data_IF_227879282179
#
_entry.id   IF_227879282179
#
_cell.length_a   1.000
_cell.length_b   1.000
_cell.length_c   1.000
_cell.angle_alpha   90.00
_cell.angle_beta   90.00
_cell.angle_gamma   90.00
#
_symmetry.space_group_name_H-M   'P 1'
#
loop_
_entity.id
_entity.type
_entity.pdbx_description
1 polymer ?
#
# COMPACT_ATOMS: atom_id res chain seq x y z
N UNK A 1 6.67 15.94 38.22
CA UNK A 1 5.76 16.40 36.72
C UNK A 1 5.70 15.48 35.65
N UNK A 2 7.31 15.19 35.31
CA UNK A 2 7.36 14.33 34.30
C UNK A 2 7.18 12.87 34.34
N UNK A 3 7.17 12.37 35.91
CA UNK A 3 6.56 11.17 35.93
C UNK A 3 5.30 10.94 35.42
N UNK A 4 4.20 12.15 36.28
CA UNK A 4 2.97 11.88 35.14
C UNK A 4 2.47 12.00 33.80
N UNK A 5 3.57 12.53 33.16
CA UNK A 5 3.49 12.67 31.96
C UNK A 5 3.82 11.44 31.04
N UNK A 6 4.87 11.17 31.69
CA UNK A 6 5.71 9.70 31.17
C UNK A 6 4.34 8.42 31.81
N UNK A 7 3.32 8.59 32.12
CA UNK A 7 2.50 7.74 32.99
C UNK A 7 1.25 7.91 31.43
N UNK A 8 0.78 9.33 31.73
CA UNK A 8 -0.06 9.59 30.40
C UNK A 8 0.34 9.62 28.89
N UNK A 9 1.60 9.92 28.59
CA UNK A 9 2.08 9.56 27.57
C UNK A 9 2.73 8.51 27.07
N UNK A 10 2.56 7.17 27.94
CA UNK A 10 3.23 5.96 27.91
C UNK A 10 3.47 5.04 26.41
N UNK A 11 2.28 5.31 25.99
CA UNK A 11 2.55 5.23 24.20
C UNK A 11 3.49 5.52 23.39
N UNK A 12 3.65 6.74 23.50
CA UNK A 12 4.84 7.61 22.74
C UNK A 12 6.29 7.46 23.25
N UNK A 13 6.43 6.25 23.99
CA UNK A 13 7.98 6.26 24.76
C UNK A 13 8.95 5.89 23.75
N UNK A 14 10.05 6.70 23.20
CA UNK A 14 10.97 6.02 22.02
C UNK A 14 12.17 5.78 22.56
N UNK A 15 13.35 5.09 22.45
CA UNK A 15 14.46 4.89 22.95
C UNK A 15 15.49 5.32 21.95
N UNK A 16 16.63 5.83 22.12
CA UNK A 16 17.52 6.56 21.62
C UNK A 16 17.93 5.35 20.46
N UNK A 17 17.79 5.04 19.37
CA UNK A 17 18.58 4.37 18.37
C UNK A 17 19.92 4.95 18.03
N UNK A 18 21.12 3.94 18.73
CA UNK A 18 22.62 4.62 17.98
C UNK A 18 23.39 3.18 17.97
N UNK A 19 23.89 3.43 17.36
CA UNK A 19 25.49 2.32 17.18
C UNK A 19 26.46 2.62 17.54
N UNK A 20 26.68 2.09 19.01
CA UNK A 20 27.43 2.83 19.98
C UNK A 20 26.80 2.35 21.02
N UNK A 21 27.72 1.21 22.12
CA UNK A 21 27.30 0.92 23.21
C UNK A 21 27.31 1.81 24.27
N UNK A 22 26.99 1.67 25.49
CA UNK A 22 26.88 2.35 26.60
C UNK A 22 28.33 3.30 26.92
N UNK A 23 28.43 4.35 26.37
CA UNK A 23 29.63 5.68 26.29
C UNK A 23 29.85 6.11 24.99
N UNK A 24 29.49 6.31 24.04
CA UNK A 24 29.64 6.65 23.19
C UNK A 24 29.14 8.42 23.25
N UNK A 25 29.94 9.42 23.39
CA UNK A 25 29.67 10.77 23.28
C UNK A 25 29.07 10.76 22.16
N UNK A 26 28.10 12.04 22.62
CA UNK A 26 27.06 12.99 21.87
C UNK A 26 27.59 12.82 20.32
N UNK A 27 27.18 12.63 19.36
CA UNK A 27 26.62 12.33 17.69
C UNK A 27 27.23 13.70 17.34
N UNK A 28 27.78 14.07 17.65
CA UNK A 28 28.54 15.62 16.64
C UNK A 28 28.36 15.42 15.16
N UNK A 29 27.35 15.26 14.81
CA UNK A 29 26.64 15.26 13.14
C UNK A 29 25.81 16.40 12.61
N UNK A 30 26.04 16.50 11.12
CA UNK A 30 25.61 17.85 10.74
C UNK A 30 23.86 17.55 10.92
N UNK A 31 23.66 16.58 10.97
CA UNK A 31 22.24 15.58 11.62
C UNK A 31 21.84 15.30 13.14
N UNK A 32 22.32 16.61 13.71
CA UNK A 32 21.75 16.56 15.20
C UNK A 32 20.78 15.87 15.62
N UNK A 33 20.92 15.56 16.98
CA UNK A 33 19.57 15.57 17.71
C UNK A 33 18.75 13.76 17.99
N UNK A 34 19.89 12.62 17.52
CA UNK A 34 19.77 11.65 16.97
C UNK A 34 18.56 10.72 16.83
N UNK A 35 18.23 9.59 16.59
CA UNK A 35 17.80 8.68 15.98
C UNK A 35 17.07 7.54 17.24
N UNK A 36 15.42 8.34 17.32
CA UNK A 36 14.67 7.00 17.97
C UNK A 36 13.48 6.18 17.74
N UNK A 37 13.36 4.78 18.54
CA UNK A 37 12.62 3.99 17.78
C UNK A 37 11.55 4.07 18.96
N UNK A 38 10.37 4.28 18.61
CA UNK A 38 9.32 3.96 19.50
C UNK A 38 8.93 2.62 20.08
N UNK A 39 8.90 2.46 21.13
CA UNK A 39 8.55 0.99 22.11
C UNK A 39 7.79 0.20 21.38
N UNK A 40 6.87 0.78 20.85
CA UNK A 40 5.32 -0.01 20.38
C UNK A 40 5.08 0.11 19.22
N UNK A 41 5.97 0.92 18.62
CA UNK A 41 5.95 1.49 16.81
C UNK A 41 7.38 0.62 16.91
N UNK A 42 7.64 -0.56 15.89
CA UNK A 42 8.88 -0.82 15.86
C UNK A 42 9.03 -0.46 14.56
N UNK A 43 8.48 -0.02 13.96
CA UNK A 43 8.67 0.10 12.24
C UNK A 43 8.99 1.37 12.04
N UNK A 44 8.80 2.60 12.98
CA UNK A 44 9.13 3.83 12.21
C UNK A 44 10.40 4.30 12.83
N UNK A 45 11.19 5.05 12.28
CA UNK A 45 12.01 5.52 12.73
C UNK A 45 11.90 7.24 12.84
N UNK A 46 12.16 7.84 13.89
CA UNK A 46 11.76 9.16 14.20
C UNK A 46 13.42 10.01 14.68
N UNK A 47 13.44 11.39 14.22
CA UNK A 47 14.60 12.07 14.28
C UNK A 47 14.29 13.27 15.24
N UNK A 48 14.56 13.64 16.63
CA UNK A 48 14.19 14.84 17.31
C UNK A 48 14.21 16.31 16.30
N UNK A 49 13.44 16.67 16.38
CA UNK A 49 13.50 18.41 15.72
C UNK A 49 14.47 18.97 16.19
N UNK A 50 14.56 20.16 15.39
CA UNK A 50 15.78 20.92 16.05
C UNK A 50 15.07 22.15 16.84
N UNK A 51 14.17 22.19 16.62
CA UNK A 51 13.33 22.97 17.97
C UNK A 51 13.36 22.53 19.25
N UNK A 52 13.50 21.42 19.38
CA UNK A 52 13.22 21.00 20.47
C UNK A 52 14.30 21.22 21.44
N UNK A 53 13.56 21.39 23.01
CA UNK A 53 14.84 21.81 23.69
C UNK A 53 15.96 20.92 24.65
N UNK A 54 15.63 19.29 23.87
CA UNK A 54 16.24 18.31 24.28
C UNK A 54 16.99 18.01 22.53
N UNK A 55 17.54 18.68 22.45
CA UNK A 55 18.42 18.29 20.85
C UNK A 55 19.35 18.54 21.10
N UNK A 56 20.04 18.86 21.99
CA UNK A 56 21.41 18.54 21.83
C UNK A 56 21.89 17.56 23.33
N UNK A 57 21.01 17.65 23.94
CA UNK A 57 21.15 16.64 25.08
C UNK A 57 20.98 15.08 24.52
N UNK A 58 19.95 15.31 23.67
CA UNK A 58 19.72 13.84 22.90
C UNK A 58 19.90 12.22 23.95
N UNK A 59 18.65 12.34 25.27
CA UNK A 59 18.72 11.56 25.95
C UNK A 59 18.11 10.22 25.67
N UNK A 60 18.99 8.48 26.06
CA UNK A 60 18.55 7.57 26.47
C UNK A 60 17.00 7.14 25.76
N UNK A 61 16.34 7.70 26.73
CA UNK A 61 14.88 7.60 26.68
C UNK A 61 14.09 8.79 26.60
N UNK A 62 12.94 9.50 25.81
CA UNK A 62 12.20 10.40 25.53
C UNK A 62 10.36 9.65 26.26
N UNK A 63 9.58 10.70 26.25
CA UNK A 63 8.30 10.48 25.44
C UNK A 63 7.70 11.88 24.90
N UNK A 64 7.33 11.71 23.60
CA UNK A 64 6.50 12.72 22.64
C UNK A 64 5.26 13.11 22.80
N UNK A 65 5.19 13.90 22.38
CA UNK A 65 3.47 14.55 22.58
C UNK A 65 3.15 13.85 21.05
N UNK A 66 4.05 14.31 19.93
CA UNK A 66 3.52 14.32 18.70
C UNK A 66 4.71 14.01 17.66
N UNK A 67 4.42 13.30 16.43
CA UNK A 67 5.16 13.14 15.60
C UNK A 67 4.98 13.79 14.28
N UNK A 68 5.94 14.32 13.74
CA UNK A 68 5.59 14.94 12.14
C UNK A 68 5.90 14.25 11.24
N UNK A 69 5.36 14.09 10.51
CA UNK A 69 5.55 13.31 8.85
C UNK A 69 6.05 14.46 7.89
N UNK A 70 7.18 15.24 7.80
CA UNK A 70 7.30 16.08 6.55
C UNK A 70 8.45 15.02 5.32
N UNK A 71 9.44 15.65 4.99
CA UNK A 71 10.36 15.47 4.26
C UNK A 71 11.15 14.26 5.46
N UNK A 72 11.38 14.57 6.46
CA UNK A 72 11.69 13.01 7.35
C UNK A 72 10.74 13.46 8.14
N UNK A 73 10.80 12.01 9.12
CA UNK A 73 9.46 11.97 10.21
C UNK A 73 10.27 12.39 11.83
N UNK A 74 9.69 13.28 12.52
CA UNK A 74 10.23 14.16 13.25
C UNK A 74 9.29 14.31 14.45
N UNK A 75 9.86 14.22 16.01
CA UNK A 75 9.64 14.68 17.41
C UNK A 75 9.32 15.66 17.50
N UNK A 76 8.43 16.11 17.82
CA UNK A 76 7.75 17.35 18.47
C UNK A 76 7.45 17.04 20.03
N UNK A 77 7.71 18.47 20.57
CA UNK A 77 7.69 18.24 21.36
C UNK A 77 7.65 16.90 22.60
N UNK A 78 9.07 16.58 23.10
CA UNK A 78 9.72 15.43 23.93
C UNK A 78 10.18 15.90 25.16
N UNK A 79 9.97 15.22 26.17
CA UNK A 79 10.18 14.90 27.30
C UNK A 79 11.46 13.95 27.83
N UNK A 80 12.45 14.26 28.80
CA UNK A 80 13.20 13.33 29.24
C UNK A 80 12.57 12.40 30.07
N UNK A 81 12.86 11.22 30.07
CA UNK A 81 12.12 10.09 31.07
C UNK A 81 13.07 8.92 31.23
N UNK A 82 12.74 8.10 32.21
CA UNK A 82 13.13 7.06 33.10
C UNK A 82 13.06 5.92 32.62
N UNK A 83 13.09 4.73 32.08
CA UNK A 83 12.31 3.31 32.01
C UNK A 83 11.61 2.79 33.05
N UNK A 84 12.01 2.88 34.02
CA UNK A 84 11.42 2.06 35.17
C UNK A 84 9.98 2.86 35.47
N UNK A 85 9.77 4.10 35.09
CA UNK A 85 8.62 4.48 35.21
C UNK A 85 7.60 3.92 34.38
N UNK A 86 7.85 3.44 33.28
CA UNK A 86 6.62 3.47 32.25
C UNK A 86 6.77 1.81 31.72
N UNK A 87 7.93 0.80 32.54
CA UNK A 87 7.92 -0.41 31.95
C UNK A 87 7.30 -1.33 32.51
N UNK A 88 6.23 -1.06 33.77
CA UNK A 88 4.53 -1.67 34.09
C UNK A 88 3.67 -1.42 33.01
N UNK A 89 3.48 -0.18 32.44
CA UNK A 89 2.50 -0.41 31.91
C UNK A 89 2.39 -0.20 30.50
N UNK A 90 3.84 -0.83 29.57
CA UNK A 90 3.95 -1.08 28.51
C UNK A 90 3.29 -2.46 28.46
N UNK A 91 3.53 -3.68 28.66
CA UNK A 91 2.75 -4.60 28.78
C UNK A 91 1.59 -4.88 28.79
N UNK A 92 0.87 -3.98 29.69
CA UNK A 92 -0.46 -4.04 29.53
C UNK A 92 -1.56 -3.78 27.87
N UNK A 93 -0.28 -2.83 27.50
CA UNK A 93 -0.74 -2.86 25.68
C UNK A 93 -0.44 -3.63 25.19
N UNK A 94 0.87 -4.46 25.16
CA UNK A 94 1.56 -4.96 23.61
C UNK A 94 1.23 -6.53 24.10
N UNK A 95 0.48 -6.97 25.43
CA UNK A 95 0.47 -8.22 25.85
C UNK A 95 -1.15 -8.91 25.02
N UNK A 96 -1.92 -7.67 24.96
CA UNK A 96 -2.88 -7.55 23.90
C UNK A 96 -3.15 -8.69 22.72
N UNK A 97 -4.00 -9.83 22.24
CA UNK A 97 -3.80 -10.18 20.83
C UNK A 97 -4.26 -9.30 20.10
N UNK A 98 -3.80 -8.10 18.92
CA UNK A 98 -4.65 -7.96 17.68
C UNK A 98 -5.56 -8.23 17.18
N UNK A 99 -4.96 -10.06 16.45
CA UNK A 99 -5.91 -10.40 16.22
C UNK A 99 -7.38 -11.02 16.81
N UNK A 100 -7.41 -11.02 18.06
CA UNK A 100 -8.59 -11.41 19.02
C UNK A 100 -8.92 -10.51 18.95
N UNK A 101 -8.73 -9.03 19.39
CA UNK A 101 -9.59 -7.96 19.16
C UNK A 101 -10.05 -7.17 17.69
N UNK A 102 -9.39 -7.44 16.88
CA UNK A 102 -9.62 -6.80 15.29
C UNK A 102 -11.12 -8.10 14.61
N UNK A 103 -11.57 -8.85 15.79
CA UNK A 103 -11.87 -10.05 15.52
C UNK A 103 -12.31 -10.44 13.66
N UNK A 104 -11.72 -10.76 13.22
CA UNK A 104 -11.05 -11.31 11.52
C UNK A 104 -9.49 -11.18 11.73
N UNK A 105 -8.89 -12.54 11.18
CA UNK A 105 -7.55 -13.12 10.94
C UNK A 105 -7.09 -12.42 10.04
N UNK A 106 -6.16 -12.08 10.01
CA UNK A 106 -5.30 -11.67 8.63
C UNK A 106 -5.33 -12.64 7.38
N UNK A 107 -5.60 -13.78 7.69
CA UNK A 107 -5.93 -15.02 7.12
C UNK A 107 -7.44 -14.81 6.41
N UNK A 108 -8.02 -14.76 7.35
CA UNK A 108 -9.75 -14.46 7.02
C UNK A 108 -9.27 -13.18 5.76
N UNK A 109 -8.73 -12.41 6.21
CA UNK A 109 -8.94 -11.27 5.53
C UNK A 109 -8.36 -11.27 3.56
N UNK A 110 -7.41 -11.89 3.91
CA UNK A 110 -6.70 -12.44 2.55
C UNK A 110 -7.81 -13.00 2.11
N UNK A 111 -8.17 -14.33 2.33
CA UNK A 111 -9.03 -15.15 1.95
C UNK A 111 -10.30 -14.41 1.31
N UNK A 112 -10.91 -13.10 1.50
CA UNK A 112 -12.26 -12.17 1.22
C UNK A 112 -11.84 -11.30 0.49
N UNK A 113 -10.16 -11.07 0.30
CA UNK A 113 -9.73 -10.38 -0.47
C UNK A 113 -9.90 -10.96 -2.13
N UNK A 114 -8.83 -12.47 -2.12
CA UNK A 114 -8.80 -13.58 -3.17
C UNK A 114 -9.89 -13.61 -3.91
N UNK A 115 -11.67 -13.79 -2.88
CA UNK A 115 -12.66 -14.35 -3.33
C UNK A 115 -13.24 -12.79 -4.40
N UNK A 116 -13.02 -11.68 -3.67
CA UNK A 116 -13.33 -10.59 -4.26
C UNK A 116 -12.65 -10.60 -5.69
N UNK A 117 -11.38 -10.70 -5.35
CA UNK A 117 -10.37 -10.70 -7.11
C UNK A 117 -11.10 -11.81 -7.73
N UNK A 118 -10.96 -13.14 -7.75
CA UNK A 118 -11.86 -13.50 -8.60
C UNK A 118 -13.28 -13.12 -8.85
N UNK A 119 -13.58 -12.99 -8.12
CA UNK A 119 -15.22 -12.29 -8.74
C UNK A 119 -15.00 -10.84 -9.96
N UNK A 120 -14.73 -10.23 -9.35
CA UNK A 120 -13.97 -9.55 -10.50
C UNK A 120 -13.70 -9.63 -11.87
N UNK A 121 -12.31 -11.08 -11.46
CA UNK A 121 -11.79 -11.34 -13.30
C UNK A 121 -13.25 -11.93 -13.48
N UNK A 122 -13.75 -12.68 -12.89
CA UNK A 122 -14.92 -13.46 -13.73
C UNK A 122 -15.74 -12.28 -14.08
N UNK A 123 -16.20 -11.28 -13.40
CA UNK A 123 -17.03 -10.40 -14.48
C UNK A 123 -16.76 -9.92 -15.65
N UNK A 124 -15.41 -9.58 -15.66
CA UNK A 124 -14.38 -8.87 -16.68
C UNK A 124 -14.32 -9.74 -17.53
N UNK A 125 -13.67 -10.62 -17.64
CA UNK A 125 -13.90 -11.68 -18.71
C UNK A 125 -15.04 -12.33 -19.41
N UNK A 126 -16.20 -11.90 -18.22
CA UNK A 126 -17.97 -12.32 -19.11
C UNK A 126 -18.00 -11.43 -19.86
N UNK A 127 -17.82 -9.95 -19.55
CA UNK A 127 -17.63 -8.69 -20.39
C UNK A 127 -16.99 -8.85 -21.83
N UNK A 128 -16.18 -9.25 -21.64
CA UNK A 128 -15.15 -9.01 -22.66
C UNK A 128 -15.33 -9.83 -24.01
N UNK A 129 -15.68 -11.44 -23.20
CA UNK A 129 -16.81 -12.53 -24.35
C UNK A 129 -17.83 -12.21 -24.98
N UNK A 130 -18.79 -11.19 -23.88
CA UNK A 130 -19.87 -10.73 -24.29
C UNK A 130 -19.83 -9.39 -25.55
N UNK A 131 -18.85 -8.96 -25.20
CA UNK A 131 -18.20 -7.88 -26.28
C UNK A 131 -17.27 -8.42 -27.42
N UNK A 132 -16.69 -9.33 -27.44
CA UNK A 132 -15.98 -10.25 -28.79
C UNK A 132 -17.15 -11.22 -29.36
N UNK A 133 -18.16 -11.78 -28.76
CA UNK A 133 -19.12 -12.08 -29.10
C UNK A 133 -20.25 -11.35 -30.31
N UNK A 134 -20.41 -10.32 -29.53
CA UNK A 134 -21.23 -8.87 -30.38
C UNK A 134 -20.28 -8.39 -31.38
N UNK A 135 -19.08 -8.16 -31.42
CA UNK A 135 -18.29 -7.79 -32.40
C UNK A 135 -18.07 -8.43 -33.30
N UNK A 136 -18.42 -10.10 -33.47
CA UNK A 136 -18.26 -11.46 -34.10
C UNK A 136 -19.34 -11.43 -34.89
N UNK A 137 -20.18 -11.31 -34.38
CA UNK A 137 -22.29 -11.20 -34.65
C UNK A 137 -22.16 -10.34 -35.72
N UNK A 138 -21.81 -8.47 -35.31
CA UNK A 138 -21.31 -7.72 -36.31
C UNK A 138 -20.56 -7.66 -37.84
N UNK A 139 -19.59 -8.78 -37.40
CA UNK A 139 -18.52 -8.85 -38.65
C UNK A 139 -19.31 -10.12 -39.36
N UNK A 140 -19.98 -11.07 -38.98
CA UNK A 140 -20.94 -12.31 -39.74
C UNK A 140 -21.87 -11.20 -40.19
N UNK A 141 -22.21 -10.67 -39.75
CA UNK A 141 -23.51 -9.11 -40.52
C UNK A 141 -22.69 -8.78 -41.99
N UNK A 142 -21.51 -9.00 -41.85
CA UNK A 142 -20.94 -7.98 -42.97
C UNK A 142 -20.57 -8.65 -44.30
N UNK A 143 -20.52 -9.92 -44.16
CA UNK A 143 -20.12 -10.62 -44.89
C UNK A 143 -21.36 -10.35 -46.36
N UNK A 144 -21.33 -9.94 -47.56
CA UNK A 144 -21.89 -10.69 -48.12
C UNK A 144 -21.88 -12.26 -48.09
N UNK A 145 -22.74 -12.63 -48.17
CA UNK A 145 -23.34 -14.10 -47.66
C UNK A 145 -22.90 -14.64 -49.10
N UNK A 146 -22.58 -15.69 -48.94
CA UNK A 146 -21.64 -16.61 -49.83
C UNK A 146 -22.36 -16.73 -51.23
N UNK A 147 -24.28 -16.86 -50.60
CA UNK A 147 -24.99 -16.81 -52.20
C UNK A 147 -24.91 -15.52 -52.80
N UNK A 148 -24.72 -14.25 -51.82
CA UNK A 148 -24.59 -12.81 -53.13
C UNK A 148 -23.46 -13.08 -53.78
N UNK A 149 -22.36 -14.07 -53.43
CA UNK A 149 -20.86 -13.91 -54.31
C UNK A 149 -21.21 -15.14 -54.80
N UNK A 150 -21.71 -15.77 -54.90
CA UNK A 150 -22.12 -16.99 -56.05
C UNK A 150 -22.88 -16.84 -57.30
N UNK A 151 -23.91 -15.72 -56.55
CA UNK A 151 -25.18 -15.33 -57.43
C UNK A 151 -23.73 -14.19 -58.70
N UNK A 152 -22.81 -13.44 -57.95
CA UNK A 152 -22.21 -12.31 -58.16
C UNK A 152 -21.32 -12.76 -59.50
N UNK A 153 -20.74 -14.04 -59.15
CA UNK A 153 -19.79 -15.27 -59.67
C UNK A 153 -20.89 -15.76 -60.95
N UNK A 154 -22.00 -16.45 -61.03
CA UNK A 154 -22.99 -16.40 -62.08
C UNK A 154 -22.82 -15.48 -62.92
N UNK A 155 -23.20 -14.29 -62.32
CA UNK A 155 -23.52 -13.35 -63.28
C UNK A 155 -22.53 -12.86 -64.13
N UNK A 156 -21.18 -12.65 -63.93
CA UNK A 156 -20.27 -12.73 -64.21
C UNK A 156 -19.94 -13.36 -65.88
N UNK A 157 -19.92 -15.02 -65.04
CA UNK A 157 -19.55 -16.16 -66.42
C UNK A 157 -20.75 -15.73 -67.63
N UNK A 158 -21.59 -15.94 -66.90
CA UNK A 158 -22.82 -15.25 -68.00
C UNK A 158 -22.36 -14.29 -69.06
N UNK A 159 -22.04 -13.21 -68.69
CA UNK A 159 -21.74 -12.10 -69.59
C UNK A 159 -20.38 -12.64 -70.33
N UNK A 160 -19.34 -13.16 -69.80
CA UNK A 160 -18.02 -13.72 -70.17
C UNK A 160 -18.11 -14.93 -71.37
N UNK A 161 -19.27 -15.80 -71.07
CA UNK A 161 -19.45 -16.52 -72.16
C UNK A 161 -20.16 -16.15 -73.22
N UNK A 162 -21.24 -15.49 -72.83
CA UNK A 162 -22.08 -14.38 -74.41
C UNK A 162 -20.88 -13.42 -74.88
N UNK A 163 -19.84 -12.74 -74.34
CA UNK A 163 -18.76 -11.92 -75.08
C UNK A 163 -18.08 -12.94 -75.97
N UNK A 164 -17.93 -13.93 -75.21
CA UNK A 164 -16.93 -15.28 -76.30
C UNK A 164 -17.82 -15.82 -77.44
N UNK A 165 -19.12 -15.63 -77.01
CA UNK A 165 -20.34 -15.90 -78.10
C UNK A 165 -20.49 -15.52 -79.45
N UNK A 166 -20.02 -14.00 -79.25
CA UNK A 166 -20.35 -12.91 -80.21
C UNK A 166 -18.94 -12.44 -80.72
N UNK A 167 -17.74 -13.12 -80.24
CA UNK A 167 -16.37 -13.07 -81.18
C UNK A 167 -16.09 -14.08 -81.99
N UNK A 168 -16.82 -15.61 -82.23
CA UNK A 168 -16.66 -16.04 -83.03
C UNK A 168 -17.85 -15.60 -84.62
#
# INVERSE_FOLDING_TARGET
CRRIIAQCYFMNTARRHGVGGEGTKQVSGPEGGGIYKPVIDEISMLRLHPSSAIFEVAPKWIVYAQSMFTSKAYINTACTIEYDWVKSLIPRLTGYNDEKLAGCSLEELAEITEVKNKAVVEKTTAQRREELAQKARLLHKRHTTTSQVAHAKARYLARKKARLAEGE
#
